data_IF_842327049253
#
_entry.id   IF_842327049253
#
_cell.length_a   1.000
_cell.length_b   1.000
_cell.length_c   1.000
_cell.angle_alpha   90.00
_cell.angle_beta   90.00
_cell.angle_gamma   90.00
#
_symmetry.space_group_name_H-M   'P 1'
#
loop_
_entity.id
_entity.type
_entity.pdbx_description
1 polymer ?
#
# COMPACT_ATOMS: atom_id res chain seq x y z
N UNK A 1 -24.36 0.80 -22.16
CA UNK A 1 -23.13 -0.01 -22.09
C UNK A 1 -22.37 0.48 -21.57
N UNK A 2 -22.06 0.44 -20.11
CA UNK A 2 -21.55 1.53 -19.31
C UNK A 2 -19.41 1.84 -19.96
N UNK A 3 -19.10 2.75 -20.06
CA UNK A 3 -17.89 2.79 -20.59
C UNK A 3 -17.13 3.09 -19.46
N UNK A 4 -16.01 2.15 -19.38
CA UNK A 4 -14.80 1.81 -18.55
C UNK A 4 -14.51 3.19 -18.22
N UNK A 5 -14.56 3.62 -17.29
CA UNK A 5 -14.19 5.00 -16.22
C UNK A 5 -12.51 4.65 -16.33
N UNK A 6 -11.55 5.78 -16.58
CA UNK A 6 -10.35 5.91 -16.90
C UNK A 6 -9.79 5.21 -15.36
N UNK A 7 -8.89 4.24 -15.76
CA UNK A 7 -8.27 3.94 -14.64
C UNK A 7 -7.34 4.66 -13.71
N UNK A 8 -7.44 4.91 -12.55
CA UNK A 8 -6.42 5.90 -11.81
C UNK A 8 -5.31 5.02 -10.94
N UNK A 9 -4.45 5.59 -11.36
CA UNK A 9 -3.00 5.36 -10.59
C UNK A 9 -2.54 4.68 -9.39
N UNK A 10 -3.46 6.02 -8.68
CA UNK A 10 -3.07 5.74 -6.95
C UNK A 10 -3.82 4.69 -6.33
N UNK A 11 -4.45 4.19 -6.98
CA UNK A 11 -5.22 2.58 -6.79
C UNK A 11 -4.42 1.79 -6.86
N UNK A 12 -3.07 1.24 -7.56
CA UNK A 12 -2.37 0.49 -8.11
C UNK A 12 -1.43 0.32 -6.66
N UNK A 13 -0.85 -0.97 -6.65
CA UNK A 13 0.09 -1.07 -5.51
C UNK A 13 1.72 -1.22 -6.87
N UNK A 14 1.30 -1.72 -7.96
CA UNK A 14 2.05 -2.41 -9.16
C UNK A 14 1.93 -1.74 -10.78
N UNK A 15 3.01 -0.85 -10.72
CA UNK A 15 3.16 -0.05 -12.06
C UNK A 15 2.62 -1.85 -13.13
N UNK A 16 2.65 -2.56 -13.42
CA UNK A 16 2.18 -3.38 -14.30
C UNK A 16 1.10 -3.94 -14.12
N UNK A 17 0.82 -4.07 -12.98
CA UNK A 17 -0.69 -4.05 -13.24
C UNK A 17 -1.80 -2.43 -13.47
N UNK A 18 -0.84 -1.69 -13.44
CA UNK A 18 -1.50 -0.67 -13.64
C UNK A 18 -1.45 0.11 -14.94
N UNK A 19 -0.39 -0.54 -15.89
CA UNK A 19 0.29 -0.72 -17.15
C UNK A 19 -0.49 -1.11 -17.96
N UNK A 20 -1.14 -2.30 -17.22
CA UNK A 20 -2.01 -3.45 -18.35
C UNK A 20 -3.57 -3.48 -18.19
N UNK A 21 -3.87 -2.62 -17.26
CA UNK A 21 -5.50 -2.30 -17.04
C UNK A 21 -5.72 -0.65 -17.87
N UNK A 22 -4.83 0.25 -17.66
CA UNK A 22 -4.81 1.22 -18.73
C UNK A 22 -4.68 1.41 -19.89
N UNK A 23 -3.59 0.11 -20.58
CA UNK A 23 -3.57 -0.15 -21.85
C UNK A 23 -4.58 -0.51 -22.62
N UNK A 24 -5.32 -1.84 -21.86
CA UNK A 24 -6.90 -2.38 -22.33
C UNK A 24 -7.71 -1.02 -21.96
N UNK A 25 -8.08 -0.05 -20.86
CA UNK A 25 -9.13 1.08 -21.46
C UNK A 25 -8.60 1.99 -22.34
N UNK A 26 -7.34 2.30 -23.05
CA UNK A 26 -7.06 3.39 -24.08
C UNK A 26 -7.51 2.22 -24.90
N UNK A 27 -7.19 1.00 -25.84
CA UNK A 27 -7.58 0.17 -26.00
C UNK A 27 -9.11 0.26 -26.74
N UNK A 28 -10.30 0.30 -25.65
CA UNK A 28 -11.55 0.27 -25.63
C UNK A 28 -11.36 2.03 -26.53
N UNK A 29 -11.09 3.07 -25.95
CA UNK A 29 -11.15 3.69 -26.33
C UNK A 29 -10.60 4.45 -28.18
N UNK A 30 -9.53 3.86 -28.37
CA UNK A 30 -8.98 3.81 -29.86
C UNK A 30 -8.04 2.70 -30.13
N UNK A 31 -8.52 1.53 -30.81
CA UNK A 31 -8.03 0.26 -31.28
C UNK A 31 -6.07 0.36 -31.80
N UNK A 32 -5.94 1.76 -32.08
CA UNK A 32 -4.34 1.96 -32.47
C UNK A 32 -3.55 1.76 -31.41
N UNK A 33 -3.72 1.97 -29.82
CA UNK A 33 -3.12 1.56 -28.97
C UNK A 33 -2.82 0.04 -28.59
N UNK A 34 -2.42 -0.29 -29.81
CA UNK A 34 -1.74 -2.12 -29.10
C UNK A 34 -0.31 -2.15 -28.50
N UNK A 35 -0.31 -2.77 -28.17
CA UNK A 35 1.41 -3.22 -27.59
C UNK A 35 2.53 -2.79 -28.75
N UNK A 36 2.13 -3.16 -29.79
CA UNK A 36 2.91 -3.00 -31.18
C UNK A 36 3.11 -1.58 -31.12
N UNK A 37 2.33 -1.01 -31.40
CA UNK A 37 2.09 0.72 -31.21
C UNK A 37 3.16 1.42 -29.88
N UNK A 38 2.56 1.04 -28.90
CA UNK A 38 3.33 1.15 -27.52
C UNK A 38 5.03 0.81 -28.04
N UNK A 39 5.21 0.08 -28.24
CA UNK A 39 6.50 -0.31 -28.17
C UNK A 39 7.64 0.45 -29.23
N UNK A 40 6.71 0.96 -30.33
CA UNK A 40 7.41 1.14 -31.70
C UNK A 40 7.22 3.11 -30.67
N UNK A 41 6.18 3.58 -30.71
CA UNK A 41 6.23 5.18 -29.66
C UNK A 41 6.93 5.52 -28.73
N UNK A 42 7.70 3.98 -28.12
CA UNK A 42 8.37 4.12 -26.76
C UNK A 42 10.01 4.15 -27.12
N UNK A 43 10.23 3.55 -28.69
CA UNK A 43 11.48 3.04 -29.18
C UNK A 43 11.87 2.06 -29.25
N UNK A 44 10.75 1.13 -28.37
CA UNK A 44 11.49 -0.44 -27.85
C UNK A 44 12.07 -1.07 -29.25
N UNK A 45 12.95 -1.74 -29.11
CA UNK A 45 13.70 -3.04 -30.25
C UNK A 45 13.06 -3.74 -30.41
N UNK A 46 11.69 -4.17 -29.79
CA UNK A 46 10.98 -5.44 -30.42
C UNK A 46 9.41 -5.26 -29.70
N UNK A 47 8.72 -5.54 -31.09
CA UNK A 47 7.54 -5.37 -30.70
C UNK A 47 6.26 -5.51 -29.96
N UNK A 48 6.81 -6.87 -29.31
CA UNK A 48 6.09 -7.27 -28.22
C UNK A 48 7.03 -6.70 -26.97
N UNK A 49 7.58 -6.22 -26.93
CA UNK A 49 8.50 -5.11 -24.95
C UNK A 49 7.39 -5.04 -24.42
N UNK A 50 6.36 -4.20 -25.14
CA UNK A 50 5.16 -3.67 -24.09
C UNK A 50 4.62 -4.91 -23.42
N UNK A 51 4.26 -5.66 -23.94
CA UNK A 51 3.55 -6.91 -23.81
C UNK A 51 4.64 -7.71 -22.44
N UNK A 52 5.55 -7.87 -22.90
CA UNK A 52 6.72 -8.86 -21.57
C UNK A 52 6.54 -7.98 -20.49
N UNK A 53 6.93 -6.38 -20.84
CA UNK A 53 7.02 -5.74 -19.41
C UNK A 53 5.65 -5.76 -18.67
N UNK A 54 4.57 -5.97 -19.18
CA UNK A 54 3.53 -6.01 -18.51
C UNK A 54 3.44 -7.53 -17.80
N UNK A 55 3.82 -8.32 -18.48
CA UNK A 55 3.69 -9.60 -18.48
C UNK A 55 5.07 -9.88 -17.24
N UNK A 56 5.94 -9.07 -17.00
CA UNK A 56 6.55 -9.13 -15.84
C UNK A 56 8.08 -10.01 -16.15
N UNK A 57 8.33 -10.12 -17.87
CA UNK A 57 9.04 -11.32 -18.04
C UNK A 57 10.54 -10.39 -18.30
N UNK A 58 10.34 -9.00 -18.75
CA UNK A 58 11.55 -7.92 -18.91
C UNK A 58 11.49 -6.65 -17.54
N UNK A 59 12.44 -6.44 -17.27
CA UNK A 59 12.28 -5.05 -16.14
C UNK A 59 11.67 -3.51 -17.54
N UNK A 60 11.18 -2.77 -16.57
CA UNK A 60 11.03 -1.67 -16.85
C UNK A 60 12.16 -0.10 -16.32
N UNK A 61 12.55 0.18 -17.02
CA UNK A 61 13.91 1.58 -17.09
C UNK A 61 12.89 2.42 -16.61
N UNK A 62 13.54 3.40 -15.75
CA UNK A 62 12.88 4.79 -15.92
C UNK A 62 12.50 5.96 -16.75
N UNK A 63 13.49 5.72 -18.17
CA UNK A 63 13.80 6.45 -19.22
C UNK A 63 12.62 5.90 -20.12
N UNK A 64 12.26 4.04 -20.35
CA UNK A 64 10.85 3.59 -20.89
C UNK A 64 9.60 4.09 -20.20
N UNK A 65 9.77 4.20 -18.87
CA UNK A 65 8.54 4.22 -17.73
C UNK A 65 7.99 5.99 -18.01
N UNK A 66 9.37 6.72 -18.91
CA UNK A 66 8.52 8.44 -18.83
C UNK A 66 8.34 8.54 -19.94
N UNK A 67 8.83 7.59 -20.78
CA UNK A 67 7.96 7.67 -22.35
C UNK A 67 6.52 7.35 -22.51
N UNK A 68 6.50 5.99 -21.86
CA UNK A 68 5.02 5.41 -21.62
C UNK A 68 4.22 6.47 -20.77
N UNK A 69 4.57 6.81 -19.77
CA UNK A 69 3.68 7.81 -19.05
C UNK A 69 3.42 8.69 -20.12
N UNK A 70 4.00 9.76 -21.06
CA UNK A 70 3.92 10.80 -22.05
C UNK A 70 2.91 10.62 -22.86
N UNK A 71 2.93 9.32 -23.58
CA UNK A 71 2.18 8.46 -24.04
C UNK A 71 1.03 8.61 -24.24
N UNK A 72 0.61 7.93 -22.62
CA UNK A 72 -0.20 7.91 -22.13
C UNK A 72 -1.26 8.63 -21.58
N UNK A 73 -0.63 9.87 -21.62
CA UNK A 73 -1.01 11.22 -21.23
C UNK A 73 -1.44 11.70 -20.06
N UNK A 74 -0.35 10.47 -18.98
CA UNK A 74 -0.72 10.98 -17.80
C UNK A 74 -0.36 12.41 -16.88
N UNK A 75 -1.13 12.89 -16.02
CA UNK A 75 -0.94 14.31 -15.00
C UNK A 75 0.47 13.97 -14.47
N UNK A 76 0.98 15.43 -13.74
CA UNK A 76 2.02 14.97 -13.53
C UNK A 76 2.41 14.32 -12.33
N UNK A 77 1.42 14.26 -11.40
CA UNK A 77 1.23 13.76 -10.13
C UNK A 77 1.35 11.88 -10.43
N UNK A 78 0.31 12.01 -11.00
CA UNK A 78 0.10 10.85 -11.91
C UNK A 78 1.66 9.77 -12.15
N UNK A 79 2.09 10.53 -13.30
CA UNK A 79 3.72 10.83 -13.60
C UNK A 79 4.52 10.10 -12.43
N UNK A 80 4.67 10.98 -11.39
CA UNK A 80 5.59 10.97 -10.08
C UNK A 80 5.37 9.37 -9.67
N UNK A 81 3.91 9.28 -9.33
CA UNK A 81 3.51 7.92 -8.08
C UNK A 81 3.79 7.05 -9.03
N UNK A 82 4.04 6.89 -10.66
CA UNK A 82 3.71 5.58 -11.26
C UNK A 82 5.66 5.35 -11.20
N UNK A 83 5.93 6.67 -11.50
CA UNK A 83 7.61 6.41 -11.06
C UNK A 83 8.48 5.77 -9.99
N UNK A 84 6.90 6.17 -8.62
CA UNK A 84 7.75 5.98 -7.14
C UNK A 84 7.10 3.97 -6.76
N UNK A 85 6.10 4.33 -8.20
CA UNK A 85 5.90 2.06 -7.76
C UNK A 85 7.23 1.45 -8.53
N UNK A 86 7.46 2.20 -9.48
CA UNK A 86 8.59 1.09 -10.35
C UNK A 86 10.01 1.23 -9.49
N UNK A 87 10.04 2.66 -8.34
CA UNK A 87 11.11 2.45 -7.79
C UNK A 87 11.26 1.63 -6.66
N UNK A 88 9.62 1.45 -6.40
CA UNK A 88 9.42 0.92 -4.77
C UNK A 88 9.32 -0.61 -5.18
N UNK A 89 9.14 -1.10 -6.31
CA UNK A 89 9.69 -2.50 -6.77
C UNK A 89 10.66 -3.11 -7.20
N UNK A 90 11.76 -2.36 -7.05
CA UNK A 90 12.98 -2.32 -7.94
C UNK A 90 14.05 -2.18 -6.70
N UNK A 91 13.36 -1.53 -5.12
CA UNK A 91 14.23 -1.36 -4.30
C UNK A 91 14.71 -2.59 -3.36
N UNK A 92 15.80 -3.01 -3.33
CA UNK A 92 16.41 -3.53 -2.37
C UNK A 92 16.86 -3.61 -1.09
N UNK A 93 16.77 -2.44 -0.73
CA UNK A 93 16.68 -2.61 1.15
C UNK A 93 15.68 -2.09 1.54
N UNK A 94 14.98 -2.83 2.64
CA UNK A 94 13.75 -2.35 3.55
C UNK A 94 13.49 -0.44 3.69
N UNK A 95 14.77 0.12 4.02
CA UNK A 95 15.24 1.31 4.03
C UNK A 95 14.46 2.04 2.68
N UNK A 96 14.73 1.69 1.53
CA UNK A 96 14.58 2.36 0.74
C UNK A 96 12.95 2.00 0.40
N UNK A 97 12.34 0.90 0.28
CA UNK A 97 11.24 0.88 0.10
C UNK A 97 10.44 1.69 1.23
N UNK A 98 10.80 1.71 2.76
CA UNK A 98 9.93 2.44 3.44
C UNK A 98 10.12 4.04 2.80
N UNK A 99 10.96 4.72 2.45
CA UNK A 99 11.08 6.21 1.71
C UNK A 99 10.37 6.14 0.74
N UNK A 100 10.28 5.40 -0.40
CA UNK A 100 9.46 4.95 -1.57
C UNK A 100 7.68 5.24 -1.75
N UNK A 101 7.66 4.31 -0.28
CA UNK A 101 6.18 3.92 0.20
C UNK A 101 5.44 5.54 1.04
N UNK A 102 6.48 6.06 2.24
CA UNK A 102 6.08 7.77 2.61
C UNK A 102 5.93 8.32 1.04
N UNK A 103 6.78 8.66 0.17
CA UNK A 103 6.44 9.35 -0.81
C UNK A 103 5.11 8.89 -1.80
N UNK A 104 4.62 7.92 -1.71
CA UNK A 104 3.41 7.19 -2.44
C UNK A 104 2.14 7.80 -1.51
N UNK A 105 2.01 7.69 -0.03
CA UNK A 105 1.25 7.74 0.60
C UNK A 105 1.37 9.59 0.46
N UNK A 106 2.29 10.36 0.79
CA UNK A 106 2.32 12.29 0.79
C UNK A 106 1.19 12.42 -0.64
N UNK A 107 1.88 11.51 -2.13
CA UNK A 107 0.71 11.95 -3.31
C UNK A 107 -0.58 11.88 -3.29
N UNK A 108 -1.07 10.35 -2.55
CA UNK A 108 -2.22 10.21 -1.71
C UNK A 108 -2.92 11.20 -1.19
N UNK A 109 -1.92 12.12 -0.76
CA UNK A 109 -2.71 12.81 -0.28
C UNK A 109 -3.07 12.26 1.73
N UNK A 110 -2.71 11.16 2.01
CA UNK A 110 -2.88 10.52 3.25
C UNK A 110 -1.31 10.47 3.61
N UNK A 111 -1.49 11.51 5.03
CA UNK A 111 -0.62 12.08 5.79
C UNK A 111 0.18 10.63 6.44
N UNK A 112 1.53 10.16 6.25
CA UNK A 112 1.94 8.96 7.07
C UNK A 112 1.96 9.46 8.21
N UNK A 113 1.31 8.55 8.94
CA UNK A 113 1.36 8.38 10.02
C UNK A 113 2.50 7.89 10.63
N UNK A 114 3.69 8.49 10.89
CA UNK A 114 5.41 7.87 11.12
C UNK A 114 4.55 7.49 12.58
N UNK A 115 4.98 5.75 12.73
CA UNK A 115 4.84 5.23 14.18
C UNK A 115 5.72 5.69 14.76
N UNK A 116 4.98 6.34 15.97
CA UNK A 116 6.31 6.73 16.99
C UNK A 116 7.14 5.24 17.45
N UNK A 117 8.45 5.55 17.67
CA UNK A 117 8.98 4.26 18.21
C UNK A 117 8.27 3.06 19.38
N UNK A 118 7.65 4.34 20.23
CA UNK A 118 6.56 3.41 20.88
C UNK A 118 5.61 2.54 20.44
N UNK A 119 4.81 2.91 19.31
CA UNK A 119 3.90 2.96 18.26
C UNK A 119 4.19 1.29 17.52
N UNK A 120 5.43 1.23 17.32
CA UNK A 120 6.21 0.36 16.67
C UNK A 120 6.50 -0.78 17.14
N UNK A 121 6.90 -0.20 18.63
CA UNK A 121 7.21 -1.63 19.43
C UNK A 121 6.12 -2.46 19.83
N UNK A 122 4.87 -1.68 19.91
CA UNK A 122 3.34 -2.26 19.96
C UNK A 122 2.98 -2.94 19.14
N UNK A 123 2.62 -2.33 18.00
CA UNK A 123 2.41 -3.29 16.60
C UNK A 123 3.90 -4.50 16.37
N UNK A 124 4.79 -4.29 16.80
CA UNK A 124 5.86 -5.39 16.19
C UNK A 124 5.69 -6.57 17.23
N UNK A 125 4.74 -6.56 18.08
CA UNK A 125 4.47 -7.53 19.12
C UNK A 125 3.62 -8.68 18.48
N UNK A 126 3.30 -9.41 17.80
CA UNK A 126 1.83 -10.41 17.58
C UNK A 126 1.11 -10.09 18.44
N UNK A 127 1.23 -10.93 20.01
CA UNK A 127 0.24 -11.13 21.28
C UNK A 127 -0.42 -9.75 21.38
N UNK A 128 0.05 -8.43 21.19
CA UNK A 128 -0.80 -7.40 21.37
C UNK A 128 -2.18 -7.08 20.54
N UNK A 129 -1.89 -7.81 19.03
CA UNK A 129 -3.54 -7.04 18.18
C UNK A 129 -3.92 -8.65 18.55
N UNK A 130 -3.50 -9.81 19.09
CA UNK A 130 -4.36 -10.96 19.53
C UNK A 130 -4.91 -10.39 21.28
N UNK A 131 -4.24 -9.75 21.96
CA UNK A 131 -4.81 -9.37 23.24
C UNK A 131 -5.94 -8.23 22.74
N UNK A 132 -5.96 -7.54 22.41
CA UNK A 132 -7.22 -6.47 21.69
C UNK A 132 -8.09 -6.79 21.11
N UNK A 133 -8.03 -8.29 20.50
CA UNK A 133 -8.98 -8.76 20.06
C UNK A 133 -9.69 -9.82 20.79
N UNK A 134 -9.13 -10.71 21.58
CA UNK A 134 -9.52 -10.69 22.99
C UNK A 134 -10.64 -10.27 23.94
N UNK A 135 -9.88 -8.58 23.88
CA UNK A 135 -10.81 -8.18 24.97
C UNK A 135 -11.79 -7.44 24.23
N UNK A 136 -12.19 -7.54 23.20
CA UNK A 136 -13.56 -7.30 22.73
C UNK A 136 -14.25 -8.53 22.49
N UNK A 137 -13.71 -9.97 22.79
CA UNK A 137 -15.13 -11.05 22.49
C UNK A 137 -15.40 -11.33 24.18
N UNK A 138 -14.18 -11.50 24.58
CA UNK A 138 -14.42 -11.70 26.43
C UNK A 138 -13.95 -10.15 27.42
N UNK A 139 -14.88 -10.76 28.45
CA UNK A 139 -14.89 -9.93 29.71
C UNK A 139 -13.93 -10.50 30.74
N UNK A 140 -12.09 -10.36 30.62
CA UNK A 140 -12.01 -11.17 31.46
C UNK A 140 -11.88 -10.37 32.91
N UNK A 141 -12.43 -9.54 33.07
CA UNK A 141 -12.45 -9.26 34.58
C UNK A 141 -11.44 -8.96 35.52
N UNK A 142 -10.06 -8.34 34.60
CA UNK A 142 -8.99 -8.26 35.25
C UNK A 142 -8.28 -9.56 35.62
N UNK A 143 -8.89 -10.57 35.23
CA UNK A 143 -7.88 -11.95 34.68
C UNK A 143 -7.01 -12.02 34.04
N UNK A 144 -5.93 -11.02 33.99
CA UNK A 144 -4.45 -11.24 33.01
C UNK A 144 -3.71 -12.78 32.95
N UNK A 145 -4.44 -13.47 34.07
CA UNK A 145 -3.75 -15.08 33.67
C UNK A 145 -4.19 -16.16 32.70
N UNK A 146 -5.75 -15.74 32.80
CA UNK A 146 -6.92 -16.76 32.21
C UNK A 146 -6.60 -15.88 30.58
N UNK A 147 -6.12 -14.32 30.05
CA UNK A 147 -5.99 -14.04 28.99
C UNK A 147 -4.80 -14.46 28.35
N UNK A 148 -3.28 -14.60 29.29
CA UNK A 148 -2.18 -14.58 29.39
C UNK A 148 -2.19 -16.25 28.36
N UNK A 149 -2.71 -17.11 29.25
CA UNK A 149 -3.13 -18.55 28.82
C UNK A 149 -3.67 -18.80 27.30
N UNK A 150 -4.64 -17.88 27.23
CA UNK A 150 -5.18 -18.21 25.80
C UNK A 150 -4.40 -17.34 24.70
N UNK A 151 -3.25 -17.03 24.62
CA UNK A 151 -2.48 -16.90 23.43
C UNK A 151 -1.73 -18.32 23.62
N UNK A 152 -1.16 -18.69 21.65
CA UNK A 152 -0.30 -19.53 21.63
C UNK A 152 0.90 -19.23 20.69
N UNK A 153 2.24 -18.99 21.59
CA UNK A 153 2.40 -19.60 22.36
C UNK A 153 1.85 -18.55 23.27
N UNK A 154 1.47 -19.38 25.04
CA UNK A 154 1.64 -18.45 26.38
C UNK A 154 2.22 -17.36 26.55
N UNK A 155 2.36 -16.04 26.86
CA UNK A 155 2.75 -15.30 27.72
C UNK A 155 2.91 -15.38 28.74
N UNK A 156 4.07 -14.43 29.46
CA UNK A 156 3.98 -14.61 31.09
C UNK A 156 3.30 -13.13 31.27
N UNK A 157 2.30 -13.55 32.36
CA UNK A 157 2.33 -12.48 33.17
C UNK A 157 2.85 -10.73 33.14
N UNK A 158 3.72 -11.05 34.07
CA UNK A 158 5.33 -9.65 33.97
C UNK A 158 5.41 -8.84 32.52
N UNK A 159 5.00 -9.34 31.31
CA UNK A 159 5.10 -8.41 30.21
C UNK A 159 3.66 -7.43 30.25
N UNK A 160 2.76 -8.10 30.73
CA UNK A 160 1.84 -7.38 30.59
C UNK A 160 1.21 -6.44 31.48
N UNK A 161 1.10 -6.25 32.60
CA UNK A 161 1.17 -5.23 33.80
C UNK A 161 1.69 -4.10 33.99
N UNK A 162 2.90 -3.93 33.22
CA UNK A 162 3.44 -2.54 32.98
C UNK A 162 3.02 -1.59 31.57
N UNK A 163 1.83 -2.18 30.86
CA UNK A 163 1.91 -1.94 29.34
C UNK A 163 0.39 -1.74 28.88
N UNK A 164 -0.43 -2.43 29.82
CA UNK A 164 -1.85 -2.72 29.87
C UNK A 164 -2.51 -1.03 30.23
N UNK A 165 -1.26 -0.66 31.50
CA UNK A 165 -1.44 0.43 31.92
C UNK A 165 -1.69 1.82 31.25
N UNK A 166 -1.02 1.63 29.96
CA UNK A 166 -1.02 2.49 28.76
C UNK A 166 -1.35 2.62 27.42
N UNK A 167 -2.34 1.66 27.29
CA UNK A 167 -3.53 1.61 26.16
C UNK A 167 -4.69 2.06 26.99
N UNK A 168 -4.83 2.73 27.29
CA UNK A 168 -5.98 4.19 27.56
C UNK A 168 -5.82 4.79 25.95
N UNK A 169 -6.74 3.98 25.01
CA UNK A 169 -6.90 4.59 23.78
C UNK A 169 -7.81 6.53 24.10
N UNK A 170 -6.55 6.67 23.60
CA UNK A 170 -7.25 8.44 22.94
C UNK A 170 -8.62 8.63 22.21
N UNK A 171 -9.15 7.68 21.53
CA UNK A 171 -10.59 7.41 21.23
C UNK A 171 -11.52 6.84 21.69
N UNK A 172 -11.39 7.04 23.03
CA UNK A 172 -12.87 6.31 23.98
C UNK A 172 -13.38 8.06 25.11
N UNK A 173 -12.24 8.90 24.88
CA UNK A 173 -13.17 10.58 25.24
C UNK A 173 -14.01 11.14 24.74
N UNK A 174 -14.60 10.59 23.84
CA UNK A 174 -15.73 11.09 22.78
C UNK A 174 -17.21 10.17 22.97
N UNK A 175 -17.46 9.90 24.33
CA UNK A 175 -19.21 9.86 24.52
C UNK A 175 -19.53 10.10 26.01
N UNK A 176 -19.51 11.62 26.14
CA UNK A 176 -20.08 11.76 27.50
C UNK A 176 -20.26 13.47 27.09
N UNK A 177 -20.61 14.34 27.04
CA UNK A 177 -21.07 15.49 26.64
C UNK A 177 -22.24 15.72 25.99
N UNK A 178 -23.36 15.43 26.23
CA UNK A 178 -24.56 15.90 25.99
C UNK A 178 -25.90 15.58 26.34
N UNK A 179 -25.92 16.18 27.70
CA UNK A 179 -27.14 15.52 28.46
C UNK A 179 -27.64 16.29 29.74
N UNK A 180 -27.88 17.84 29.81
CA UNK A 180 -29.04 18.54 30.72
C UNK A 180 -29.12 19.29 29.86
#
# INVERSE_FOLDING_TARGET
MNQPSRPDVFQYSDHREFLGVYHDYLRTQDPKYSHRFIAYQVGAASSGWFANVVAGRIGLTRANLFRVAKLLRLRSQEREYLCLLLDFSTAETLEEKNAYAGKMLSLKGLKAHTLTRDQFAFYSKWYISAIRELLFIYDFSDNYAALAGMLNPAITVANHSTRLARVQCPCMDRKTDGQS
#
